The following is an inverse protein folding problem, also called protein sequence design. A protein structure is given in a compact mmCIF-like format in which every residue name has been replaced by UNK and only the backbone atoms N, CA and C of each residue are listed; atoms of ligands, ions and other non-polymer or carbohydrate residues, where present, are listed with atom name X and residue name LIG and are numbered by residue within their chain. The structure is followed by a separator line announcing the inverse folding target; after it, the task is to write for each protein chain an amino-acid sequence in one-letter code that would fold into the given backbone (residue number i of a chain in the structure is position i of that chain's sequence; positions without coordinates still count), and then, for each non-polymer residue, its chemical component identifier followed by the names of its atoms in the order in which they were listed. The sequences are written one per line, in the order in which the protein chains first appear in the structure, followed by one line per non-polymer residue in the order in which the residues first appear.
data_IF_820143028413
#
_entry.id   IF_820143028413
#
_cell.length_a   1.000
_cell.length_b   1.000
_cell.length_c   1.000
_cell.angle_alpha   90.00
_cell.angle_beta   90.00
_cell.angle_gamma   90.00
#
_symmetry.space_group_name_H-M   'P 1'
#
loop_
_entity.id
_entity.type
_entity.pdbx_description
1 polymer ?
#
# COMPACT_ATOMS: atom_id res chain seq x y z
N UNK A 1 32.07 -1.81 23.36
CA UNK A 1 31.35 -0.29 22.77
C UNK A 1 29.95 -0.24 22.28
N UNK A 2 29.12 -0.19 23.03
CA UNK A 2 27.78 -0.43 22.58
C UNK A 2 27.47 -0.04 21.56
N UNK A 3 27.10 -0.81 20.91
CA UNK A 3 26.21 -0.45 19.34
C UNK A 3 24.52 0.37 19.55
N UNK A 4 24.76 1.28 19.45
CA UNK A 4 23.71 1.88 19.43
C UNK A 4 22.66 1.41 18.26
N UNK A 5 21.60 1.12 19.29
CA UNK A 5 20.65 0.06 18.17
C UNK A 5 19.52 1.42 17.55
N UNK A 6 19.88 1.57 16.12
CA UNK A 6 19.45 2.85 15.57
C UNK A 6 18.02 2.20 15.40
N UNK A 7 17.10 2.78 15.77
CA UNK A 7 15.35 2.61 15.78
C UNK A 7 15.74 3.06 14.86
N UNK A 8 14.49 1.61 14.30
CA UNK A 8 13.87 1.37 12.73
C UNK A 8 12.73 2.20 12.79
N UNK A 9 13.18 3.38 12.02
CA UNK A 9 11.94 4.52 11.35
C UNK A 9 10.70 3.64 11.07
N UNK A 10 9.52 3.85 11.62
CA UNK A 10 8.24 3.05 11.40
C UNK A 10 7.57 4.21 10.25
N UNK A 11 7.10 4.24 9.41
CA UNK A 11 6.44 4.68 8.39
C UNK A 11 4.80 3.75 8.07
N UNK A 12 3.70 4.36 8.22
CA UNK A 12 2.46 4.03 7.38
C UNK A 12 2.37 4.68 6.15
N UNK A 13 1.55 3.82 5.36
CA UNK A 13 0.72 4.84 4.19
C UNK A 13 -0.48 3.99 3.50
N UNK A 14 -0.67 2.83 4.33
CA UNK A 14 -2.29 2.36 4.33
C UNK A 14 -3.26 3.12 4.86
N UNK A 15 -4.13 3.92 4.55
CA UNK A 15 -5.05 4.26 4.34
C UNK A 15 -4.82 6.23 4.83
N UNK A 16 -3.63 5.61 5.87
CA UNK A 16 -2.44 7.40 6.41
C UNK A 16 -1.07 6.94 6.28
N UNK A 17 -0.74 8.69 6.08
CA UNK A 17 0.55 8.73 5.65
C UNK A 17 1.24 9.14 6.87
N UNK A 18 2.47 8.26 7.93
CA UNK A 18 2.91 8.93 8.75
C UNK A 18 4.25 8.21 8.84
N UNK A 19 5.21 8.68 9.57
CA UNK A 19 6.78 8.86 9.84
C UNK A 19 6.62 8.78 11.39
N UNK A 20 7.18 7.65 12.03
CA UNK A 20 7.51 7.85 13.75
C UNK A 20 5.73 8.08 14.36
N UNK A 21 4.93 7.66 13.36
CA UNK A 21 3.31 8.39 14.07
C UNK A 21 2.44 10.18 13.69
N UNK A 22 3.80 10.50 13.11
CA UNK A 22 3.48 12.15 13.11
C UNK A 22 2.91 12.11 11.33
N UNK A 23 2.02 12.72 10.80
CA UNK A 23 1.14 12.51 9.94
C UNK A 23 2.03 13.72 8.81
N UNK A 24 2.07 13.05 7.66
CA UNK A 24 3.39 14.20 6.46
C UNK A 24 2.40 14.37 5.28
N UNK A 25 2.37 15.30 4.86
CA UNK A 25 2.03 15.40 3.16
C UNK A 25 2.98 14.99 2.58
N UNK A 26 4.50 15.01 2.73
CA UNK A 26 5.33 14.54 1.42
C UNK A 26 5.41 13.29 0.90
N UNK A 27 4.24 12.71 0.43
CA UNK A 27 3.94 11.97 -0.19
C UNK A 27 5.37 11.16 -1.71
N UNK A 28 5.32 12.35 -2.25
CA UNK A 28 6.54 11.71 -3.57
C UNK A 28 7.38 11.18 -2.31
N UNK A 29 8.57 11.62 -1.64
CA UNK A 29 9.87 10.98 -1.08
C UNK A 29 9.45 9.74 -0.10
N UNK A 30 8.08 9.67 -0.21
CA UNK A 30 7.79 8.05 0.80
C UNK A 30 7.24 7.22 -0.42
N UNK A 31 6.90 7.47 -1.56
CA UNK A 31 6.69 6.92 -2.36
C UNK A 31 8.27 6.64 -2.75
N UNK A 32 9.45 7.17 -3.09
CA UNK A 32 10.48 6.65 -3.49
C UNK A 32 10.95 5.72 -2.84
N UNK A 33 10.53 5.54 -1.18
CA UNK A 33 11.07 4.45 0.08
C UNK A 33 10.45 3.66 -0.23
N UNK A 34 9.29 3.23 -0.37
CA UNK A 34 8.44 1.94 -1.00
C UNK A 34 8.78 1.89 -1.94
N UNK A 35 9.05 2.42 -3.09
CA UNK A 35 9.72 1.96 -4.48
C UNK A 35 10.95 0.99 -4.18
N UNK A 36 11.92 2.32 -3.61
CA UNK A 36 13.02 1.09 -3.17
C UNK A 36 13.11 -0.11 -2.25
N UNK A 37 11.95 0.28 -0.93
CA UNK A 37 12.47 -0.62 -0.56
C UNK A 37 11.72 -2.48 -0.87
N UNK A 38 10.64 -2.01 -1.71
CA UNK A 38 10.21 -2.92 -2.65
C UNK A 38 11.11 -3.84 -3.34
N UNK A 39 11.81 -3.10 -4.05
CA UNK A 39 13.03 -3.80 -4.98
C UNK A 39 14.22 -4.04 -4.36
N UNK A 40 14.77 -4.53 -3.32
CA UNK A 40 15.29 -4.95 -2.93
C UNK A 40 16.24 -4.09 -2.13
N UNK A 41 16.10 -2.84 -1.93
CA UNK A 41 16.71 -1.53 -1.77
C UNK A 41 17.83 -0.84 -2.69
N UNK A 42 17.18 -1.53 -4.14
CA UNK A 42 18.17 -0.82 -5.44
C UNK A 42 17.21 -0.50 -6.90
N UNK A 43 17.25 0.70 -7.42
CA UNK A 43 16.51 0.49 -8.35
C UNK A 43 16.86 1.95 -9.57
N UNK A 44 17.11 1.44 -10.77
CA UNK A 44 17.62 2.25 -12.07
C UNK A 44 16.83 3.91 -11.58
N UNK A 45 17.62 4.83 -11.98
CA UNK A 45 17.13 6.20 -12.14
C UNK A 45 16.23 6.12 -12.58
N UNK A 46 16.17 6.10 -14.30
CA UNK A 46 14.89 6.21 -14.90
C UNK A 46 13.95 5.27 -14.18
N UNK A 47 14.04 4.27 -13.70
CA UNK A 47 12.37 3.22 -13.67
C UNK A 47 12.04 4.27 -11.97
N UNK A 48 12.45 4.65 -11.41
CA UNK A 48 12.18 5.31 -10.57
C UNK A 48 11.74 6.31 -11.00
N UNK A 49 12.18 7.47 -11.99
CA UNK A 49 11.64 8.41 -12.73
C UNK A 49 10.32 8.26 -13.44
N UNK A 50 10.31 7.50 -14.02
CA UNK A 50 9.02 6.49 -15.03
C UNK A 50 7.81 6.17 -13.86
N UNK A 51 8.21 5.47 -12.58
CA UNK A 51 6.97 5.26 -11.54
C UNK A 51 6.45 6.28 -10.87
N UNK A 52 7.27 7.21 -10.80
CA UNK A 52 6.89 8.42 -9.77
C UNK A 52 6.19 9.96 -10.73
N UNK A 53 7.01 10.08 -11.69
CA UNK A 53 6.24 10.83 -12.69
C UNK A 53 5.93 10.83 -14.14
N UNK A 54 6.08 9.54 -14.60
CA UNK A 54 6.02 9.77 -15.98
C UNK A 54 7.35 9.77 -16.63
N UNK A 55 6.97 9.66 -18.18
CA UNK A 55 8.10 10.17 -19.30
C UNK A 55 8.85 11.48 -19.16
N UNK A 56 8.03 12.05 -18.79
CA UNK A 56 8.04 13.65 -19.42
C UNK A 56 9.20 14.60 -17.98
N UNK A 57 9.47 13.97 -17.14
CA UNK A 57 10.24 14.76 -16.44
C UNK A 57 11.49 14.95 -16.34
N UNK A 58 11.94 15.76 -15.69
CA UNK A 58 13.05 16.60 -15.54
C UNK A 58 14.18 16.09 -14.39
N UNK A 59 15.61 15.71 -14.89
CA UNK A 59 16.10 15.00 -14.27
C UNK A 59 16.44 15.60 -12.51
N UNK A 60 16.18 16.95 -12.22
CA UNK A 60 16.92 17.86 -11.39
C UNK A 60 15.60 17.25 -10.27
N UNK A 61 14.53 17.12 -10.76
CA UNK A 61 13.32 16.77 -9.89
C UNK A 61 13.62 15.41 -8.76
N UNK A 62 14.16 14.47 -9.87
CA UNK A 62 14.44 13.41 -9.17
C UNK A 62 15.69 13.48 -7.89
N UNK A 63 16.29 14.55 -8.25
CA UNK A 63 17.67 14.30 -7.63
C UNK A 63 17.36 15.30 -5.88
N UNK A 64 16.16 16.23 -6.21
CA UNK A 64 15.44 17.43 -5.01
C UNK A 64 14.62 16.26 -4.53
N UNK A 65 14.00 15.05 -4.67
CA UNK A 65 13.50 14.63 -4.34
C UNK A 65 14.22 13.01 -3.35
N UNK A 66 15.13 12.60 -3.72
CA UNK A 66 16.26 12.08 -2.67
C UNK A 66 16.78 12.48 -1.73
N UNK A 67 16.96 14.34 -1.93
CA UNK A 67 17.22 14.77 -0.93
C UNK A 67 15.83 15.43 0.19
N UNK A 68 15.12 15.12 -0.48
CA UNK A 68 14.06 15.36 0.73
C UNK A 68 13.92 13.77 1.59
N UNK A 69 14.10 13.16 0.50
CA UNK A 69 13.83 11.53 1.35
C UNK A 69 15.18 11.42 2.57
N UNK A 70 16.56 12.11 2.27
CA UNK A 70 17.80 11.77 2.90
C UNK A 70 16.93 13.36 4.59
N UNK A 71 16.51 13.85 3.91
CA UNK A 71 15.82 15.13 5.46
C UNK A 71 14.76 14.41 6.13
N UNK A 72 14.02 13.82 5.81
CA UNK A 72 13.27 12.49 6.45
C UNK A 72 14.22 11.27 7.14
N UNK A 73 15.38 11.49 7.15
CA UNK A 73 16.16 10.53 7.91
C UNK A 73 16.75 9.03 7.29
N UNK A 74 16.36 8.95 6.00
CA UNK A 74 16.56 8.04 5.07
C UNK A 74 17.75 7.46 4.34
N UNK A 75 18.84 7.37 4.98
CA UNK A 75 19.89 6.97 4.10
C UNK A 75 19.90 6.58 2.46
N UNK A 76 19.52 6.71 1.55
CA UNK A 76 19.58 6.76 0.14
C UNK A 76 20.97 7.39 -0.76
N UNK A 77 21.79 6.27 -1.22
CA UNK A 77 23.00 7.18 -1.93
C UNK A 77 23.25 6.62 -3.43
N UNK A 78 23.26 7.40 -4.59
CA UNK A 78 23.60 6.97 -6.04
C UNK A 78 24.93 5.98 -6.33
N UNK A 79 23.90 4.69 -6.83
CA UNK A 79 25.36 3.82 -7.04
C UNK A 79 24.66 4.01 -8.45
N UNK A 80 25.82 3.56 -9.30
CA UNK A 80 26.24 3.48 -10.73
C UNK A 80 24.79 4.18 -11.39
N UNK A 81 24.18 3.44 -11.89
CA UNK A 81 22.87 4.19 -12.42
C UNK A 81 21.37 4.25 -12.29
N UNK A 82 21.44 3.83 -10.45
CA UNK A 82 20.92 3.91 -9.86
C UNK A 82 20.48 4.75 -8.21
N UNK A 83 19.53 4.33 -7.51
CA UNK A 83 19.61 4.68 -6.10
C UNK A 83 19.70 3.74 -4.85
N UNK A 84 20.43 3.53 -4.09
CA UNK A 84 20.53 2.53 -3.27
C UNK A 84 19.62 2.67 -1.93
N UNK A 85 19.09 1.88 -1.34
CA UNK A 85 18.50 2.44 0.07
C UNK A 85 19.49 1.80 0.80
N UNK A 86 20.13 2.84 2.26
CA UNK A 86 20.35 1.83 3.30
C UNK A 86 19.77 1.46 4.13
N UNK A 87 18.81 2.71 4.79
CA UNK A 87 18.24 2.73 5.90
C UNK A 87 16.90 1.31 5.61
N UNK A 88 16.66 0.52 6.48
CA UNK A 88 15.64 -0.67 6.54
C UNK A 88 14.22 -0.04 7.34
N UNK A 89 13.27 0.60 6.97
CA UNK A 89 12.36 0.94 7.36
C UNK A 89 11.10 -0.05 7.67
N UNK A 90 10.39 -0.15 8.90
CA UNK A 90 8.90 -0.34 9.36
C UNK A 90 8.25 -0.32 8.15
N UNK A 91 7.44 -1.08 7.28
CA UNK A 91 6.41 -0.39 6.74
C UNK A 91 5.15 -1.41 6.30
N UNK A 92 4.52 -0.69 7.01
CA UNK A 92 3.55 -1.57 7.20
C UNK A 92 2.70 -1.80 5.90
N UNK A 93 3.05 -1.76 4.55
CA UNK A 93 2.72 -2.33 3.12
C UNK A 93 3.70 -3.53 3.25
N UNK A 94 4.38 -4.06 3.65
CA UNK A 94 5.47 -4.61 3.73
C UNK A 94 4.75 -5.72 4.95
N UNK A 95 4.26 -5.82 5.81
CA UNK A 95 3.48 -6.05 7.01
C UNK A 95 2.51 -6.86 6.59
N UNK A 96 1.75 -6.13 5.86
CA UNK A 96 0.38 -6.59 5.18
C UNK A 96 0.77 -7.46 4.40
N UNK A 97 1.66 -7.56 2.91
CA UNK A 97 2.10 -8.25 2.10
C UNK A 97 2.72 -9.51 2.92
N UNK A 98 3.07 -9.54 4.29
CA UNK A 98 3.48 -10.71 4.65
C UNK A 98 2.70 -11.44 5.33
N UNK A 99 1.66 -10.55 5.53
CA UNK A 99 0.22 -10.79 6.45
C UNK A 99 -1.13 -12.20 5.63
N UNK A 100 -0.85 -11.52 4.50
CA UNK A 100 -1.49 -12.01 3.23
C UNK A 100 -0.66 -13.58 2.97
N UNK A 101 0.99 -13.46 2.60
CA UNK A 101 1.38 -14.72 2.29
C UNK A 101 0.90 -15.51 3.30
N UNK A 102 0.78 -14.89 4.74
CA UNK A 102 0.81 -16.01 5.72
C UNK A 102 -0.66 -16.78 5.84
N UNK A 103 -1.33 -16.32 5.16
CA UNK A 103 -3.04 -16.17 4.98
C UNK A 103 -3.00 -15.86 6.35
N UNK A 104 -2.95 -14.80 7.26
CA UNK A 104 -3.31 -14.23 8.38
C UNK A 104 -4.09 -12.96 7.92
N UNK A 105 -5.68 -12.88 7.30
CA UNK A 105 -6.38 -12.30 7.32
C UNK A 105 -6.76 -11.77 8.10
N UNK A 106 -6.43 -11.67 9.61
CA UNK A 106 -6.93 -10.71 10.50
C UNK A 106 -5.81 -9.69 10.71
N UNK A 107 -4.46 -10.18 10.70
CA UNK A 107 -3.59 -9.46 10.69
C UNK A 107 -3.51 -8.83 9.40
N UNK A 108 -3.82 -8.85 8.56
CA UNK A 108 -3.88 -8.03 7.05
C UNK A 108 -5.00 -7.01 7.37
N UNK A 109 -6.31 -7.55 7.45
CA UNK A 109 -7.44 -6.15 8.02
C UNK A 109 -6.82 -5.54 9.34
N UNK A 110 -5.84 -5.70 10.32
CA UNK A 110 -5.73 -4.49 11.06
C UNK A 110 -4.76 -3.74 10.51
N UNK A 111 -3.67 -3.93 9.50
CA UNK A 111 -2.94 -3.17 8.94
C UNK A 111 -3.66 -2.57 7.83
N UNK A 112 -4.55 -2.84 6.81
CA UNK A 112 -4.97 -1.94 5.96
C UNK A 112 -5.67 -0.89 6.57
N UNK A 113 -6.24 -0.35 6.74
CA UNK A 113 -7.09 0.79 7.15
C UNK A 113 -7.28 2.13 5.91
N UNK A 114 -7.29 1.04 4.77
CA UNK A 114 -7.83 2.35 3.67
C UNK A 114 -6.27 1.83 2.22
N UNK A 115 -7.05 2.83 1.07
CA UNK A 115 -5.96 2.57 -0.12
C UNK A 115 -4.42 2.89 0.12
N UNK A 116 -3.63 2.36 -0.65
CA UNK A 116 -2.19 2.76 -0.37
C UNK A 116 -2.13 4.35 -0.54
N UNK A 117 -1.16 5.22 0.44
CA UNK A 117 -1.57 6.53 -0.24
C UNK A 117 -2.14 7.52 -0.65
N UNK A 118 -3.23 7.65 0.11
CA UNK A 118 -4.72 8.01 -0.33
C UNK A 118 -4.18 9.93 -1.19
N UNK A 119 -4.70 9.80 -2.20
CA UNK A 119 -4.34 11.17 -2.78
C UNK A 119 -3.19 11.26 -3.82
N UNK A 120 -2.54 10.16 -3.49
CA UNK A 120 -1.05 10.29 -4.61
C UNK A 120 -1.87 10.14 -6.45
N UNK A 121 -1.50 10.62 -6.98
CA UNK A 121 -1.99 10.82 -8.15
C UNK A 121 -0.52 9.86 -9.26
N UNK A 122 0.71 9.03 -8.49
CA UNK A 122 1.26 8.50 -9.49
C UNK A 122 1.31 7.28 -10.34
N UNK A 123 1.97 7.11 -11.20
CA UNK A 123 1.48 5.90 -11.49
C UNK A 123 1.97 4.56 -10.63
N UNK A 124 2.63 4.53 -10.14
CA UNK A 124 3.28 3.95 -8.90
C UNK A 124 2.33 3.51 -7.62
N UNK A 125 2.01 4.74 -7.48
CA UNK A 125 0.85 4.66 -6.34
C UNK A 125 -0.63 3.97 -6.65
N UNK A 126 -1.17 4.01 -8.14
CA UNK A 126 -1.76 3.83 -8.47
C UNK A 126 -2.07 1.91 -9.06
N UNK A 127 -0.75 1.42 -9.39
CA UNK A 127 -0.16 0.44 -9.47
C UNK A 127 -0.64 -0.63 -8.27
N UNK A 128 0.53 0.09 -7.23
CA UNK A 128 0.14 -0.46 -5.78
C UNK A 128 -1.01 -0.67 -5.49
N UNK A 129 -1.72 0.45 -4.92
CA UNK A 129 -2.96 0.22 -4.72
C UNK A 129 -3.95 -0.41 -5.14
N UNK A 130 -4.45 -0.59 -6.33
CA UNK A 130 -4.97 -1.92 -7.11
C UNK A 130 -4.18 -3.17 -6.58
N UNK A 131 -3.17 -2.91 -7.18
CA UNK A 131 -2.51 -4.56 -6.48
C UNK A 131 -2.69 -5.11 -5.01
N UNK A 132 -2.62 -4.15 -4.43
CA UNK A 132 -2.78 -4.26 -2.55
C UNK A 132 -4.47 -5.07 -2.12
N UNK A 133 -5.10 -4.30 -3.49
CA UNK A 133 -6.69 -4.30 -2.84
C UNK A 133 -7.10 -5.44 -3.19
N UNK A 134 -6.75 -6.35 -4.66
CA UNK A 134 -6.83 -7.24 -5.22
C UNK A 134 -6.00 -8.56 -4.45
N UNK A 135 -5.32 -8.24 -3.98
CA UNK A 135 -4.23 -9.23 -3.09
C UNK A 135 -5.23 -9.54 -1.80
N UNK A 136 -5.61 -8.64 -1.63
CA UNK A 136 -6.39 -8.54 -0.22
C UNK A 136 -7.90 -8.97 -0.33
N UNK A 137 -8.54 -8.48 -1.28
CA UNK A 137 -9.86 -9.50 -2.00
C UNK A 137 -9.60 -10.92 -1.90
N UNK A 138 -8.61 -11.31 -2.74
CA UNK A 138 -8.18 -12.60 -3.04
C UNK A 138 -7.87 -13.89 -1.89
N UNK A 139 -7.62 -13.02 -0.66
CA UNK A 139 -7.28 -13.34 0.44
C UNK A 139 -8.16 -13.95 0.59
N UNK A 140 -9.03 -13.33 1.11
CA UNK A 140 -10.21 -13.31 1.93
C UNK A 140 -11.19 -14.60 1.14
N UNK A 141 -11.07 -14.37 0.10
CA UNK A 141 -12.04 -15.09 -0.77
C UNK A 141 -11.51 -16.84 -0.47
N UNK A 142 -10.41 -16.89 -0.76
CA UNK A 142 -9.41 -18.22 -0.49
C UNK A 142 -9.41 -18.42 1.20
N UNK A 143 -9.76 -18.10 1.58
CA UNK A 143 -9.30 -17.98 3.74
C UNK A 143 -10.45 -19.04 3.78
N UNK A 144 -10.32 -20.00 4.60
CA UNK A 144 -11.10 -21.33 4.88
C UNK A 144 -10.61 -21.02 6.60
N UNK A 145 -11.85 -21.27 7.53
CA UNK A 145 -13.28 -20.90 7.10
C UNK A 145 -13.44 -19.53 6.42
N UNK A 146 -14.38 -19.82 5.61
CA UNK A 146 -14.73 -17.90 5.17
C UNK A 146 -15.83 -17.63 6.18
N UNK A 147 -15.03 -15.66 6.68
CA UNK A 147 -15.47 -15.05 7.23
C UNK A 147 -16.44 -13.69 7.14
N UNK A 148 -18.15 -13.96 7.47
CA UNK A 148 -18.71 -13.24 6.95
C UNK A 148 -18.40 -11.41 7.02
N UNK A 149 -17.29 -11.22 8.70
CA UNK A 149 -16.92 -10.28 9.12
C UNK A 149 -15.64 -9.36 8.34
N UNK A 150 -14.83 -10.88 7.43
CA UNK A 150 -14.03 -10.15 6.56
C UNK A 150 -14.27 -9.57 5.29
N UNK A 151 -15.54 -10.27 4.84
CA UNK A 151 -16.15 -9.71 3.53
C UNK A 151 -16.92 -8.27 3.74
N UNK A 152 -17.11 -8.22 4.96
CA UNK A 152 -18.03 -6.61 5.46
C UNK A 152 -17.13 -5.63 5.53
N UNK A 153 -15.72 -5.89 5.91
CA UNK A 153 -15.01 -5.38 6.26
C UNK A 153 -14.24 -4.70 5.37
N UNK A 154 -13.40 -5.78 4.14
CA UNK A 154 -13.09 -5.21 3.05
C UNK A 154 -13.66 -4.98 2.23
N UNK A 155 -15.45 -4.38 1.36
CA UNK A 155 -16.25 -4.12 1.44
C UNK A 155 -16.32 -2.72 1.90
N UNK A 156 -16.26 -2.65 2.84
CA UNK A 156 -16.20 -1.25 3.32
C UNK A 156 -14.77 -0.78 3.06
N UNK A 157 -13.95 -0.77 3.06
CA UNK A 157 -12.46 -0.30 3.26
C UNK A 157 -12.30 0.11 1.78
N UNK A 158 -12.17 -1.05 0.69
CA UNK A 158 -12.13 -1.11 -0.69
C UNK A 158 -13.29 -0.28 -1.92
N UNK A 159 -14.31 -0.66 -1.35
CA UNK A 159 -15.82 -0.50 -2.30
C UNK A 159 -16.25 -1.60 -2.63
N UNK A 160 -17.37 -0.94 -3.42
CA UNK A 160 -18.16 -2.03 -4.23
C UNK A 160 -17.37 -3.11 -4.59
N UNK A 161 -17.17 -4.55 -4.32
CA UNK A 161 -16.79 -5.71 -5.65
C UNK A 161 -18.07 -6.78 -5.37
N UNK A 162 -18.18 -7.26 -6.46
CA UNK A 162 -19.17 -8.17 -7.05
C UNK A 162 -18.93 -9.53 -6.23
N UNK A 163 -17.83 -9.89 -6.20
CA UNK A 163 -17.08 -11.34 -5.62
C UNK A 163 -17.25 -11.42 -4.53
N UNK A 164 -17.17 -10.37 -3.70
CA UNK A 164 -17.38 -10.62 -2.46
C UNK A 164 -18.54 -10.30 -1.45
N UNK A 165 -19.41 -9.76 -2.46
CA UNK A 165 -20.99 -9.68 -2.03
C UNK A 165 -21.56 -10.95 -2.37
N UNK A 166 -21.52 -11.41 -3.69
CA UNK A 166 -21.92 -12.89 -3.94
C UNK A 166 -21.35 -13.89 -2.54
N UNK A 167 -19.94 -13.73 -2.25
CA UNK A 167 -19.45 -14.54 -1.21
C UNK A 167 -20.14 -13.89 0.31
N UNK A 168 -20.44 -13.02 0.32
CA UNK A 168 -21.06 -12.59 1.83
C UNK A 168 -22.48 -13.34 1.27
N UNK A 169 -22.91 -13.60 0.20
CA UNK A 169 -24.89 -13.37 0.29
C UNK A 169 -24.39 -15.03 0.35
N UNK A 170 -23.54 -16.15 -0.30
CA UNK A 170 -23.05 -17.56 0.16
C UNK A 170 -23.39 -17.74 1.72
N UNK A 171 -22.40 -17.32 2.56
CA UNK A 171 -22.09 -17.57 4.05
C UNK A 171 -23.06 -16.79 4.97
N UNK A 172 -23.98 -16.30 4.82
CA UNK A 172 -25.10 -15.10 5.42
C UNK A 172 -25.96 -15.39 5.32
N UNK A 173 -27.38 -16.55 4.81
CA UNK A 173 -28.27 -16.86 4.40
C UNK A 173 -29.52 -15.93 5.01
N UNK A 174 -28.84 -15.38 5.66
CA UNK A 174 -30.26 -14.28 6.56
C UNK A 174 -30.32 -12.82 6.37
N UNK A 175 -29.66 -12.86 5.29
CA UNK A 175 -30.27 -11.50 4.00
C UNK A 175 -29.96 -10.02 4.09
N UNK A 176 -28.59 -10.14 5.21
CA UNK A 176 -27.96 -8.66 5.43
C UNK A 176 -26.94 -8.04 4.83
N UNK A 177 -26.96 -8.45 3.38
CA UNK A 177 -26.61 -7.14 2.09
C UNK A 177 -27.39 -6.14 2.42
N UNK A 178 -27.03 -5.33 2.90
CA UNK A 178 -27.82 -4.03 3.06
C UNK A 178 -28.13 -3.74 1.53
N UNK A 179 -29.36 -3.02 1.23
CA UNK A 179 -29.90 -2.95 0.00
C UNK A 179 -28.54 -1.63 -0.84
N UNK A 180 -28.19 -0.68 0.10
CA UNK A 180 -27.17 0.02 -0.09
C UNK A 180 -26.09 -0.55 -1.04
N UNK A 181 -25.53 -1.70 -0.54
CA UNK A 181 -24.27 -2.19 -0.93
C UNK A 181 -24.77 -2.91 -2.42
N UNK A 182 -26.07 -3.49 -2.62
CA UNK A 182 -26.35 -3.97 -3.38
C UNK A 182 -26.57 -2.65 -4.79
N UNK A 183 -27.50 -1.51 -4.24
CA UNK A 183 -27.49 -0.66 -5.25
C UNK A 183 -26.09 0.08 -5.52
N UNK A 184 -24.93 -0.01 -4.89
CA UNK A 184 -23.57 0.55 -5.32
C UNK A 184 -23.12 -0.38 -6.42
N UNK A 185 -23.17 -1.71 -6.02
CA UNK A 185 -22.82 -3.04 -6.83
C UNK A 185 -23.55 -2.57 -8.71
N UNK A 186 -24.71 -2.80 -8.33
CA UNK A 186 -25.29 -2.69 -9.96
C UNK A 186 -25.28 -1.00 -10.09
N UNK A 187 -25.02 0.08 -9.59
CA UNK A 187 -24.76 1.31 -10.41
C UNK A 187 -23.10 1.49 -10.77
N UNK A 188 -21.96 0.50 -10.37
CA UNK A 188 -20.84 0.51 -10.63
C UNK A 188 -20.72 -0.61 -11.65
N UNK A 189 -21.36 -1.68 -12.29
CA UNK A 189 -21.80 -2.14 -13.00
C UNK A 189 -22.10 -1.52 -14.62
N UNK A 190 -22.36 -0.65 -14.55
CA UNK A 190 -23.48 0.34 -16.40
C UNK A 190 -22.13 1.65 -16.50
N UNK A 191 -21.34 1.56 -16.28
CA UNK A 191 -20.32 2.29 -17.03
C UNK A 191 -19.32 1.75 -17.73
#
# INVERSE_FOLDING_TARGET
MAKASKATIKVTTLGRVTVDGQRTRQLRPLEALVLLHLHDGWVLRDAVRAALFGEASARSTLSSLMTRLRRMGFRVEEEGAGYRLLTRPDLDVTRFSRALEAGDVDAALRLYKGPFMPGSPTPFAHELRTYLEEALVAAVLEARPLKPRWLREVLRRTGPDARLADALEAVSPAGLVLPSVRAQIAGAGLA
#
